data_IF_190635029402
#
_entry.id   IF_190635029402
#
_cell.length_a   1.000
_cell.length_b   1.000
_cell.length_c   1.000
_cell.angle_alpha   90.00
_cell.angle_beta   90.00
_cell.angle_gamma   90.00
#
_symmetry.space_group_name_H-M   'P 1'
#
loop_
_entity.id
_entity.type
_entity.pdbx_description
1 polymer ?
#
# COMPACT_ATOMS: atom_id res chain seq x y z
N UNK A 1 18.65 18.12 20.82
CA UNK A 1 17.84 17.04 20.87
C UNK A 1 16.47 16.85 19.96
N UNK A 2 16.67 15.82 18.97
CA UNK A 2 16.14 15.25 17.78
C UNK A 2 14.72 14.85 18.15
N UNK A 3 13.90 15.02 19.65
CA UNK A 3 12.47 15.17 19.93
C UNK A 3 11.24 15.68 18.98
N UNK A 4 10.72 14.73 18.33
CA UNK A 4 9.05 14.53 18.11
C UNK A 4 8.40 14.02 16.51
N UNK A 5 9.73 14.36 15.55
CA UNK A 5 8.28 13.77 14.52
C UNK A 5 8.29 12.70 14.29
N UNK A 6 9.29 11.32 14.51
CA UNK A 6 8.97 10.26 14.73
C UNK A 6 7.25 10.22 15.76
N UNK A 7 7.60 9.85 16.81
CA UNK A 7 6.44 10.27 17.83
C UNK A 7 5.30 10.92 17.48
N UNK A 8 5.44 11.69 16.59
CA UNK A 8 3.99 12.29 16.12
C UNK A 8 3.19 11.47 15.72
N UNK A 9 4.17 11.14 14.15
CA UNK A 9 3.42 10.55 13.33
C UNK A 9 2.94 8.89 14.27
N UNK A 10 3.12 8.11 14.88
CA UNK A 10 3.35 7.35 15.35
C UNK A 10 1.82 7.29 16.76
N UNK A 11 2.00 8.48 17.07
CA UNK A 11 0.30 8.75 17.91
C UNK A 11 -0.74 9.20 16.89
N UNK A 12 -0.17 10.11 16.07
CA UNK A 12 -1.12 10.28 15.17
C UNK A 12 -1.56 8.92 14.23
N UNK A 13 -1.09 7.90 14.21
CA UNK A 13 -1.58 6.47 13.26
C UNK A 13 -2.20 5.86 14.41
N UNK A 14 -1.48 5.95 15.47
CA UNK A 14 -2.60 5.41 16.66
C UNK A 14 -3.74 5.77 16.89
N UNK A 15 -4.02 7.03 16.53
CA UNK A 15 -5.41 7.86 17.02
C UNK A 15 -6.04 7.79 16.00
N UNK A 16 -5.64 7.71 14.78
CA UNK A 16 -6.49 8.42 13.51
C UNK A 16 -6.45 6.83 12.62
N UNK A 17 -6.23 5.73 12.84
CA UNK A 17 -5.88 4.29 12.40
C UNK A 17 -6.62 3.43 12.94
N UNK A 18 -5.53 3.21 14.36
CA UNK A 18 -5.63 1.85 14.96
C UNK A 18 -6.47 1.83 15.83
N UNK A 19 -7.37 2.75 16.26
CA UNK A 19 -8.66 2.73 17.07
C UNK A 19 -9.69 2.91 15.94
N UNK A 20 -9.50 2.61 15.24
CA UNK A 20 -11.05 2.62 14.24
C UNK A 20 -11.09 1.96 13.45
N UNK A 21 -9.99 0.65 13.19
CA UNK A 21 -9.68 0.08 12.21
C UNK A 21 -9.26 -1.63 12.84
N UNK A 22 -9.58 -2.62 12.16
CA UNK A 22 -9.53 -3.62 12.29
C UNK A 22 -8.12 -4.62 11.76
N UNK A 23 -7.43 -4.85 12.74
CA UNK A 23 -5.90 -5.37 13.06
C UNK A 23 -6.03 -6.74 11.92
N UNK A 24 -5.66 -6.84 10.85
CA UNK A 24 -5.82 -8.13 10.19
C UNK A 24 -5.02 -9.61 10.77
N UNK A 25 -5.48 -10.95 10.93
CA UNK A 25 -5.08 -11.63 11.92
C UNK A 25 -4.10 -12.64 11.02
N UNK A 26 -3.17 -13.21 11.17
CA UNK A 26 -2.69 -14.34 10.63
C UNK A 26 -0.87 -14.01 9.88
N UNK A 27 0.03 -14.36 9.57
CA UNK A 27 1.45 -14.61 9.67
C UNK A 27 1.22 -13.88 8.47
N UNK A 28 2.05 -12.59 8.27
CA UNK A 28 2.56 -11.72 7.61
C UNK A 28 3.92 -11.97 6.48
N UNK A 29 3.83 -11.92 5.54
CA UNK A 29 4.87 -12.17 4.83
C UNK A 29 5.92 -10.68 4.49
N UNK A 30 7.04 -10.74 4.63
CA UNK A 30 7.54 -9.37 4.27
C UNK A 30 7.32 -9.23 3.04
N UNK A 31 7.89 -7.73 2.61
CA UNK A 31 7.65 -6.99 1.22
C UNK A 31 9.32 -6.83 0.67
N UNK A 32 9.23 -7.41 -0.44
CA UNK A 32 10.23 -7.22 -1.35
C UNK A 32 10.67 -5.20 -1.91
N UNK A 33 11.76 -4.97 -1.14
CA UNK A 33 12.56 -3.89 -2.23
C UNK A 33 13.70 -3.44 -2.63
N UNK A 34 14.22 -3.17 -3.61
CA UNK A 34 15.24 -2.81 -4.37
C UNK A 34 16.08 -1.83 -3.74
N UNK A 35 17.22 -1.95 -3.00
CA UNK A 35 17.88 -0.57 -2.06
C UNK A 35 19.20 -0.84 -2.90
N UNK A 36 20.04 0.17 -3.46
CA UNK A 36 21.28 0.04 -4.30
C UNK A 36 22.00 -1.22 -4.94
N UNK A 37 20.70 -1.62 -6.08
CA UNK A 37 20.93 -3.17 -6.49
C UNK A 37 20.68 -4.32 -5.91
N UNK A 38 20.30 -4.19 -4.54
CA UNK A 38 20.09 -5.14 -3.38
C UNK A 38 18.53 -5.52 -3.09
N UNK A 39 18.06 -7.01 -3.54
CA UNK A 39 16.80 -7.32 -2.93
C UNK A 39 17.05 -7.69 -1.23
N UNK A 40 16.06 -6.50 -0.81
CA UNK A 40 15.94 -6.10 0.94
C UNK A 40 14.14 -6.26 1.06
N UNK A 41 14.69 -7.56 2.28
CA UNK A 41 13.30 -8.06 2.73
C UNK A 41 12.90 -6.78 3.87
N UNK A 42 11.61 -6.48 3.53
CA UNK A 42 11.12 -5.64 5.16
C UNK A 42 9.90 -6.04 5.69
N UNK A 43 9.95 -6.46 6.75
CA UNK A 43 9.23 -7.58 7.68
C UNK A 43 7.98 -6.46 8.38
N UNK A 44 6.56 -6.93 7.16
CA UNK A 44 5.35 -6.72 7.71
C UNK A 44 5.36 -6.88 9.45
N UNK A 45 4.92 -5.51 10.13
CA UNK A 45 4.87 -5.97 11.82
C UNK A 45 3.34 -6.19 11.72
N UNK A 46 2.47 -5.09 10.61
CA UNK A 46 0.91 -4.74 11.12
C UNK A 46 0.64 -4.13 9.64
N UNK A 47 -1.12 -4.62 9.59
CA UNK A 47 -1.82 -4.26 8.38
C UNK A 47 -3.04 -4.26 9.31
N UNK A 48 -3.50 -3.45 9.55
CA UNK A 48 -5.06 -2.73 9.83
C UNK A 48 -5.62 -2.52 7.90
N UNK A 49 -6.97 -3.16 8.11
CA UNK A 49 -8.31 -2.99 7.48
C UNK A 49 -9.16 -1.52 7.68
N UNK A 50 -8.91 -0.74 6.21
CA UNK A 50 -9.59 0.12 6.40
C UNK A 50 -10.84 0.46 5.83
N UNK A 51 -10.84 -1.04 5.67
CA UNK A 51 -12.48 -0.71 4.45
C UNK A 51 -13.70 -0.29 4.92
N UNK A 52 -13.66 -0.40 6.20
CA UNK A 52 -14.88 0.24 6.70
C UNK A 52 -15.03 2.23 6.52
N UNK A 53 -12.86 2.44 6.55
CA UNK A 53 -13.31 4.15 6.41
C UNK A 53 -12.99 4.43 4.69
N UNK A 54 -12.20 3.39 4.25
CA UNK A 54 -11.93 3.89 2.46
C UNK A 54 -11.92 2.09 2.24
N UNK A 55 -12.96 1.84 1.36
CA UNK A 55 -13.00 0.80 0.51
C UNK A 55 -11.79 0.33 -0.19
N UNK A 56 -11.25 -0.46 -0.03
CA UNK A 56 -9.76 -1.51 -0.42
C UNK A 56 -8.89 -1.35 0.11
N UNK A 57 -8.71 -0.30 1.35
CA UNK A 57 -7.52 0.29 1.66
C UNK A 57 -7.44 -0.15 2.52
N UNK A 58 -5.73 -0.22 3.06
CA UNK A 58 -5.13 -1.07 3.99
C UNK A 58 -3.88 -0.03 4.67
N UNK A 59 -3.79 -0.01 6.24
CA UNK A 59 -2.64 0.51 6.54
C UNK A 59 -1.55 -0.45 6.65
N UNK A 60 -0.33 -0.45 6.34
CA UNK A 60 0.90 -1.36 6.91
C UNK A 60 1.91 -0.70 7.56
N UNK A 61 2.12 -1.45 8.71
CA UNK A 61 3.29 -0.79 9.39
C UNK A 61 4.59 -1.92 9.21
N UNK A 62 5.88 -1.78 8.16
CA UNK A 62 6.65 -2.48 8.34
C UNK A 62 7.88 -2.10 8.85
N UNK A 63 8.78 -2.71 9.59
CA UNK A 63 10.25 -3.12 10.14
C UNK A 63 11.27 -1.81 9.17
N UNK A 64 11.75 -0.60 9.15
CA UNK A 64 12.73 -0.34 8.24
C UNK A 64 13.85 -1.59 8.27
N UNK A 65 14.77 -1.24 7.24
CA UNK A 65 16.35 -1.83 7.49
C UNK A 65 16.78 -0.69 7.93
N UNK A 66 16.65 -0.11 7.38
CA UNK A 66 17.55 1.46 8.24
C UNK A 66 17.54 1.57 9.58
N UNK A 67 17.88 1.86 10.42
CA UNK A 67 18.20 1.81 11.91
C UNK A 67 17.16 2.73 12.11
N UNK A 68 16.96 4.14 11.24
CA UNK A 68 16.16 5.19 11.50
C UNK A 68 15.84 5.85 10.27
N UNK A 69 14.35 5.75 10.44
CA UNK A 69 13.34 5.76 11.57
C UNK A 69 13.02 4.14 11.66
N UNK A 70 12.79 3.50 13.03
CA UNK A 70 12.51 2.02 13.08
C UNK A 70 11.31 1.32 12.22
N UNK A 71 10.73 2.12 12.19
CA UNK A 71 9.50 1.86 11.71
C UNK A 71 8.89 2.60 10.27
N UNK A 72 8.49 2.12 9.56
CA UNK A 72 7.64 2.52 7.63
C UNK A 72 6.04 2.56 7.84
N UNK A 73 5.60 3.66 7.28
CA UNK A 73 3.67 3.24 7.07
C UNK A 73 3.78 3.54 6.33
N UNK A 74 2.53 2.94 5.81
CA UNK A 74 1.80 3.21 4.29
C UNK A 74 0.37 2.93 4.64
N UNK A 75 -0.04 3.92 3.41
CA UNK A 75 -1.17 3.84 2.93
C UNK A 75 -1.25 2.74 1.73
N UNK A 76 -2.22 1.85 1.56
CA UNK A 76 -2.32 0.75 0.45
C UNK A 76 -3.69 0.63 0.00
N UNK A 77 -3.75 0.54 -1.32
CA UNK A 77 -5.18 0.20 -1.52
C UNK A 77 -5.18 -0.77 -2.64
N UNK A 78 -6.21 -1.62 -2.82
CA UNK A 78 -6.10 -2.40 -3.85
C UNK A 78 -6.82 -2.62 -5.03
N UNK A 79 -5.74 -2.57 -5.79
CA UNK A 79 -6.22 -2.43 -7.19
C UNK A 79 -6.81 -3.69 -8.03
N UNK A 80 -6.59 -4.53 -7.73
CA UNK A 80 -6.45 -5.80 -8.30
C UNK A 80 -6.87 -6.77 -7.04
N UNK A 81 -7.83 -8.23 -6.94
CA UNK A 81 -7.95 -9.05 -6.07
C UNK A 81 -6.85 -10.04 -6.34
N UNK A 82 -6.49 -10.13 -8.03
CA UNK A 82 -5.76 -11.17 -8.48
C UNK A 82 -4.38 -10.30 -9.29
N UNK A 83 -3.32 -10.91 -9.20
CA UNK A 83 -1.76 -10.14 -9.78
C UNK A 83 -1.98 -10.69 -10.72
N UNK A 84 -1.28 -10.05 -12.31
CA UNK A 84 -1.18 -10.39 -13.08
C UNK A 84 0.25 -9.56 -13.79
N UNK A 85 1.50 -9.87 -14.53
CA UNK A 85 2.27 -8.94 -15.29
C UNK A 85 1.37 -7.67 -16.19
N UNK A 86 0.52 -8.20 -16.93
CA UNK A 86 -0.26 -7.18 -17.46
C UNK A 86 -0.76 -6.12 -16.63
N UNK A 87 -1.58 -6.55 -15.05
CA UNK A 87 -1.87 -5.63 -14.54
C UNK A 87 -0.79 -4.61 -13.96
N UNK A 88 0.08 -5.09 -13.86
CA UNK A 88 1.64 -4.35 -13.03
C UNK A 88 2.14 -4.03 -14.29
N UNK A 89 1.74 -4.10 -15.50
CA UNK A 89 2.09 -2.98 -16.79
C UNK A 89 1.23 -1.62 -16.72
N UNK A 90 -0.05 -2.11 -16.71
CA UNK A 90 -1.11 -0.63 -16.68
C UNK A 90 -0.80 -0.40 -15.61
N UNK A 91 -0.71 -0.78 -14.14
CA UNK A 91 -0.56 0.45 -13.58
C UNK A 91 0.70 1.23 -13.35
N UNK A 92 1.93 0.75 -13.50
CA UNK A 92 3.25 1.09 -13.44
C UNK A 92 3.65 2.33 -13.88
N UNK A 93 3.13 2.93 -15.09
CA UNK A 93 3.37 4.66 -15.33
C UNK A 93 3.19 5.15 -14.21
N UNK A 94 1.44 5.05 -13.87
CA UNK A 94 0.82 5.78 -12.60
C UNK A 94 1.67 5.62 -11.17
N UNK A 95 2.12 4.80 -11.18
CA UNK A 95 2.96 4.28 -10.00
C UNK A 95 4.04 5.15 -10.05
N UNK A 96 4.89 5.41 -11.05
CA UNK A 96 5.87 6.02 -11.25
C UNK A 96 5.79 7.02 -10.74
N UNK A 97 4.92 8.20 -11.58
CA UNK A 97 4.45 8.95 -11.56
C UNK A 97 4.10 10.22 -10.63
N UNK A 98 3.80 9.41 -9.72
CA UNK A 98 2.85 9.70 -8.20
C UNK A 98 4.00 9.14 -7.00
N UNK A 99 5.44 8.23 -7.48
CA UNK A 99 6.07 7.54 -6.21
C UNK A 99 5.45 6.89 -5.27
N UNK A 100 4.57 5.85 -6.05
CA UNK A 100 3.89 4.75 -5.45
C UNK A 100 4.41 3.32 -5.45
N UNK A 101 4.64 2.53 -4.82
CA UNK A 101 5.31 1.14 -4.56
C UNK A 101 3.96 0.24 -5.44
N UNK A 102 4.41 -0.45 -5.94
CA UNK A 102 3.25 -1.65 -6.62
C UNK A 102 3.92 -2.87 -6.00
N UNK A 103 2.90 -3.79 -4.78
CA UNK A 103 3.39 -4.88 -4.82
C UNK A 103 2.76 -6.01 -5.19
N UNK A 104 2.66 -7.13 -4.89
CA UNK A 104 2.07 -8.48 -5.21
C UNK A 104 2.13 -9.05 -3.87
N UNK A 105 1.05 -8.87 -3.54
CA UNK A 105 1.06 -9.38 -2.11
C UNK A 105 -0.70 -9.99 -1.39
N UNK A 106 -0.51 -11.13 -0.22
CA UNK A 106 -1.49 -11.74 -0.07
C UNK A 106 -1.95 -11.21 1.32
N UNK A 107 -2.95 -10.09 1.86
CA UNK A 107 -3.38 -9.57 2.92
C UNK A 107 -3.87 -10.65 3.60
N UNK A 108 -4.47 -11.43 3.36
CA UNK A 108 -5.34 -12.69 3.87
C UNK A 108 -4.23 -13.54 3.56
N UNK A 109 -3.37 -14.37 4.46
CA UNK A 109 -2.18 -15.85 4.24
C UNK A 109 -3.36 -17.00 3.55
N UNK A 110 -4.87 -16.95 4.13
CA UNK A 110 -5.19 -18.32 4.06
C UNK A 110 -6.16 -18.33 2.80
N UNK A 111 -6.29 -16.90 2.12
CA UNK A 111 -7.43 -17.27 0.92
C UNK A 111 -6.08 -17.66 -0.60
N UNK A 112 -4.98 -17.85 -0.38
CA UNK A 112 -4.44 -17.87 -1.63
C UNK A 112 -4.02 -17.13 -2.62
N UNK A 113 -5.26 -15.70 -2.10
CA UNK A 113 -4.93 -14.60 -3.47
C UNK A 113 -3.96 -13.55 -3.23
N UNK A 114 -2.88 -13.34 -3.78
CA UNK A 114 -1.98 -12.21 -4.31
C UNK A 114 -2.77 -11.31 -5.25
N UNK A 115 -2.72 -10.28 -4.10
CA UNK A 115 -3.68 -9.00 -4.44
C UNK A 115 -2.36 -8.41 -5.44
N UNK A 116 -3.09 -7.30 -6.18
CA UNK A 116 -1.77 -6.37 -6.98
C UNK A 116 -2.32 -5.16 -5.86
N UNK A 117 -1.10 -4.57 -4.80
CA UNK A 117 -1.90 -3.32 -3.87
C UNK A 117 -0.71 -2.28 -4.77
N UNK A 118 -1.01 -0.98 -4.64
CA UNK A 118 -0.44 0.28 -4.74
C UNK A 118 0.03 0.77 -3.75
N UNK A 119 0.91 1.22 -2.58
CA UNK A 119 1.39 1.65 -1.57
C UNK A 119 2.01 2.95 -1.74
N UNK A 120 1.59 4.54 -0.91
CA UNK A 120 1.96 5.42 -0.36
C UNK A 120 2.97 5.21 1.07
N UNK A 121 3.70 5.78 1.30
CA UNK A 121 4.82 6.02 2.19
C UNK A 121 3.93 7.15 2.88
N UNK A 122 3.92 7.29 4.41
CA UNK A 122 3.93 8.85 4.62
C UNK A 122 4.63 8.90 5.98
N UNK A 123 5.44 9.90 5.46
CA UNK A 123 6.65 10.25 5.88
C UNK A 123 6.66 11.59 7.10
N UNK A 124 5.46 12.13 6.92
CA UNK A 124 4.74 13.32 7.69
C UNK A 124 3.26 13.26 7.74
N UNK A 125 2.79 13.55 9.10
CA UNK A 125 1.61 13.52 9.05
C UNK A 125 0.50 14.27 8.06
N UNK A 126 0.98 15.48 7.24
CA UNK A 126 0.26 16.61 6.61
C UNK A 126 -0.21 15.52 5.32
N UNK A 127 1.20 14.86 4.80
CA UNK A 127 0.44 14.29 3.28
C UNK A 127 -0.67 12.99 3.58
N UNK A 128 -0.66 12.69 4.78
CA UNK A 128 -1.81 11.67 4.82
C UNK A 128 -3.29 11.44 4.11
N UNK A 129 -3.39 12.87 4.01
CA UNK A 129 -5.42 13.21 3.57
C UNK A 129 -4.87 13.31 1.82
N UNK A 130 -3.39 14.02 1.45
CA UNK A 130 -2.80 13.90 -0.09
C UNK A 130 -2.88 12.13 -0.45
N UNK A 131 -1.93 11.40 0.69
CA UNK A 131 -1.86 10.08 0.08
C UNK A 131 -2.90 9.31 -0.01
N UNK A 132 -4.39 9.80 0.38
CA UNK A 132 -5.45 8.49 0.94
C UNK A 132 -5.98 9.16 -1.12
N UNK A 133 -6.16 10.57 -1.24
CA UNK A 133 -6.56 11.10 -2.64
C UNK A 133 -5.72 10.28 -3.97
N UNK A 134 -4.81 10.55 -3.49
CA UNK A 134 -3.79 9.72 -4.69
C UNK A 134 -4.01 8.41 -4.80
N UNK A 135 -4.19 7.44 -4.00
CA UNK A 135 -4.38 6.30 -4.31
C UNK A 135 -5.63 6.20 -4.81
N UNK A 136 -6.68 7.08 -3.94
CA UNK A 136 -7.85 6.68 -5.00
C UNK A 136 -8.28 7.24 -6.37
N UNK A 137 -7.90 8.23 -6.80
CA UNK A 137 -7.26 8.60 -8.48
C UNK A 137 -7.23 7.13 -8.82
N UNK A 138 -5.98 6.54 -8.06
CA UNK A 138 -4.96 5.57 -8.69
C UNK A 138 -6.03 4.44 -9.06
N UNK A 139 -6.79 4.01 -8.38
CA UNK A 139 -7.49 3.15 -8.52
C UNK A 139 -8.88 3.42 -9.93
N UNK A 140 -9.14 4.58 -9.39
CA UNK A 140 -10.21 4.78 -10.31
C UNK A 140 -9.61 4.68 -12.19
N UNK A 141 -8.56 5.40 -11.94
CA UNK A 141 -7.92 5.35 -13.22
C UNK A 141 -7.61 3.95 -14.25
N UNK A 142 -7.42 3.14 -12.61
CA UNK A 142 -6.51 1.46 -13.05
C UNK A 142 -8.19 1.20 -13.94
N UNK A 143 -8.95 1.10 -13.20
CA UNK A 143 -9.90 0.91 -13.21
C UNK A 143 -10.80 1.26 -14.91
N UNK A 144 -10.73 2.60 -15.10
CA UNK A 144 -11.19 3.29 -16.40
C UNK A 144 -9.77 2.00 -17.32
N UNK A 145 -9.01 1.95 -17.39
CA UNK A 145 -7.21 1.59 -17.86
C UNK A 145 -8.13 0.30 -18.77
N UNK A 146 -8.41 -0.63 -17.63
CA UNK A 146 -9.24 -1.70 -17.36
C UNK A 146 -10.46 -2.05 -18.31
N UNK A 147 -11.52 -0.88 -18.39
CA UNK A 147 -12.49 -0.96 -18.72
C UNK A 147 -12.39 -0.95 -20.67
N UNK A 148 -11.59 -0.08 -21.21
CA UNK A 148 -11.04 0.62 -22.36
C UNK A 148 -10.39 -0.72 -23.05
N UNK A 149 -9.41 -1.78 -22.19
CA UNK A 149 -8.80 -3.01 -22.57
C UNK A 149 -9.92 -4.06 -22.93
N UNK A 150 -11.10 -4.42 -21.99
CA UNK A 150 -12.12 -4.89 -21.98
C UNK A 150 -12.70 -4.92 -23.74
N UNK A 151 -13.24 -3.66 -23.65
CA UNK A 151 -13.72 -3.01 -24.76
C UNK A 151 -13.37 -3.34 -25.99
N UNK A 152 -11.71 -3.18 -25.63
CA UNK A 152 -11.01 -3.62 -27.29
C UNK A 152 -10.72 -5.16 -27.54
N UNK A 153 -11.69 -5.80 -26.26
CA UNK A 153 -11.06 -7.10 -26.71
C UNK A 153 -12.68 -7.95 -27.16
N UNK A 154 -13.79 -7.54 -26.61
CA UNK A 154 -15.13 -7.85 -26.85
C UNK A 154 -15.44 -7.38 -28.29
N UNK A 155 -14.80 -5.66 -28.54
CA UNK A 155 -15.70 -5.64 -30.31
C UNK A 155 -14.44 -5.99 -30.98
N UNK A 156 -14.43 -6.80 -31.06
CA UNK A 156 -13.02 -7.80 -32.09
C UNK A 156 -13.99 -9.15 -32.32
#
# INVERSE_FOLDING_TARGET
>A
MSISRDNNIKSFIEKEVKNSTKKVKGKKIAIAEIIDNALISLPVKSIYDMNEKIKGCYFFIVKNHAKQPKLRYFLTISLANNSSDLLVQLAKEFARKNELQLIQYSIYPKTVRTQLLSMKEIKIIEDYNDSIEVLKRFRKEFREKLMVLKNLVENK
#
